data_IF_263223642481
#
_entry.id   IF_263223642481
#
_cell.length_a   1.000
_cell.length_b   1.000
_cell.length_c   1.000
_cell.angle_alpha   90.00
_cell.angle_beta   90.00
_cell.angle_gamma   90.00
#
_symmetry.space_group_name_H-M   'P 1'
#
loop_
_entity.id
_entity.type
_entity.pdbx_description
1 polymer ?
#
# COMPACT_ATOMS: atom_id res chain seq x y z
N UNK A 1 -16.64 -18.43 -5.41
CA UNK A 1 -15.68 -18.28 -6.00
C UNK A 1 -15.45 -16.54 -5.76
N UNK A 2 -14.55 -15.57 -5.66
CA UNK A 2 -14.96 -14.15 -5.62
C UNK A 2 -14.43 -13.74 -6.85
N UNK A 3 -15.38 -12.57 -6.90
CA UNK A 3 -15.42 -11.92 -8.44
C UNK A 3 -14.67 -11.25 -8.87
N UNK A 4 -13.81 -10.74 -9.81
CA UNK A 4 -13.22 -9.92 -10.20
C UNK A 4 -13.89 -8.32 -9.46
N UNK A 5 -14.88 -8.03 -9.69
CA UNK A 5 -15.40 -6.60 -8.79
C UNK A 5 -15.23 -7.08 -7.07
N UNK A 6 -15.31 -7.75 -6.87
CA UNK A 6 -14.64 -7.96 -5.53
C UNK A 6 -13.68 -7.65 -4.94
N UNK A 7 -12.84 -8.51 -5.95
CA UNK A 7 -11.32 -8.62 -5.74
C UNK A 7 -11.15 -6.52 -6.16
N UNK A 8 -11.25 -6.07 -7.18
CA UNK A 8 -11.28 -4.97 -6.95
C UNK A 8 -11.24 -4.36 -5.75
N UNK A 9 -12.89 -4.21 -5.38
CA UNK A 9 -13.23 -3.49 -4.04
C UNK A 9 -11.82 -3.64 -2.84
N UNK A 10 -11.97 -4.63 -3.21
CA UNK A 10 -10.47 -5.29 -1.87
C UNK A 10 -9.73 -4.81 -1.67
N UNK A 11 -9.06 -4.48 -3.16
CA UNK A 11 -7.96 -3.61 -3.63
C UNK A 11 -7.90 -2.05 -2.94
N UNK A 12 -9.28 -1.78 -2.95
CA UNK A 12 -9.84 -0.21 -2.53
C UNK A 12 -9.59 0.02 -1.34
N UNK A 13 -10.05 -1.04 -0.39
CA UNK A 13 -10.58 -1.00 1.00
C UNK A 13 -8.94 -1.12 1.26
N UNK A 14 -8.11 -2.15 1.08
CA UNK A 14 -6.73 -1.83 1.70
C UNK A 14 -5.97 -1.10 1.30
N UNK A 15 -6.06 -0.32 0.01
CA UNK A 15 -5.55 0.96 -0.24
C UNK A 15 -5.49 2.20 0.57
N UNK A 16 -7.19 2.12 0.94
CA UNK A 16 -7.78 3.32 1.65
C UNK A 16 -7.08 2.84 3.38
N UNK A 17 -7.08 1.78 3.40
CA UNK A 17 -6.94 1.49 5.06
C UNK A 17 -5.35 1.58 5.39
N UNK A 18 -4.63 1.02 4.37
CA UNK A 18 -3.10 1.62 4.69
C UNK A 18 -2.54 2.78 4.58
N UNK A 19 -3.03 3.48 3.62
CA UNK A 19 -2.79 5.22 3.99
C UNK A 19 -3.33 5.52 5.17
N UNK A 20 -4.74 4.95 5.53
CA UNK A 20 -4.87 5.89 6.61
C UNK A 20 -4.59 5.42 7.74
N UNK A 21 -3.86 3.86 7.88
CA UNK A 21 -2.59 3.49 9.08
C UNK A 21 -1.51 4.30 9.16
N UNK A 22 -1.25 4.70 8.27
CA UNK A 22 0.15 5.78 7.86
C UNK A 22 -0.05 6.83 8.17
N UNK A 23 -0.97 7.48 7.75
CA UNK A 23 -1.49 8.84 8.25
C UNK A 23 -1.81 9.06 10.23
N UNK A 24 -2.31 8.24 10.43
CA UNK A 24 -2.59 8.09 11.63
C UNK A 24 -1.52 7.51 12.56
N UNK A 25 -0.98 6.49 12.54
CA UNK A 25 0.55 6.27 12.68
C UNK A 25 1.68 7.65 13.05
N UNK A 26 1.90 8.25 11.86
CA UNK A 26 2.34 9.22 11.87
C UNK A 26 1.89 10.47 12.75
N UNK A 27 0.72 10.39 12.76
CA UNK A 27 0.11 12.00 13.51
C UNK A 27 0.46 10.83 15.08
N UNK A 28 0.00 10.03 15.26
CA UNK A 28 0.35 9.49 16.69
C UNK A 28 1.80 9.29 17.38
N UNK A 29 2.57 9.39 16.58
CA UNK A 29 4.42 9.53 17.23
C UNK A 29 4.79 10.66 17.53
N UNK A 30 4.26 11.51 16.69
CA UNK A 30 4.00 13.55 17.07
C UNK A 30 3.51 13.36 18.72
N UNK A 31 2.97 12.73 19.39
CA UNK A 31 2.09 12.36 20.46
C UNK A 31 3.27 12.36 21.92
N UNK A 32 2.79 12.52 22.92
CA UNK A 32 3.90 12.42 24.11
C UNK A 32 3.85 10.83 24.79
N UNK A 33 2.36 10.37 24.63
CA UNK A 33 2.31 9.19 24.85
C UNK A 33 2.64 8.13 23.65
N UNK A 34 3.16 7.26 23.48
CA UNK A 34 3.18 5.68 22.93
C UNK A 34 2.23 5.27 22.44
N UNK A 35 1.26 5.08 24.00
CA UNK A 35 -0.50 4.74 23.56
C UNK A 35 -1.26 5.64 23.74
N UNK A 36 -1.85 6.11 21.93
CA UNK A 36 -2.39 7.05 21.99
C UNK A 36 -3.93 6.85 20.67
N UNK A 37 -4.91 7.20 21.13
CA UNK A 37 -5.85 7.03 19.68
C UNK A 37 -5.26 6.91 18.41
N UNK A 38 -4.82 7.66 18.17
CA UNK A 38 -4.06 7.83 16.86
C UNK A 38 -3.09 6.28 16.47
N UNK A 39 -2.69 6.30 17.62
CA UNK A 39 -2.15 5.09 17.16
C UNK A 39 -2.48 3.50 17.42
N UNK A 40 -3.97 3.66 18.23
CA UNK A 40 -4.93 2.59 18.34
C UNK A 40 -5.52 2.02 16.95
N UNK A 41 -5.99 3.58 16.76
CA UNK A 41 -6.66 3.64 15.23
C UNK A 41 -5.78 3.12 13.92
N UNK A 42 -4.69 3.65 13.85
CA UNK A 42 -3.37 3.21 12.99
C UNK A 42 -3.12 1.55 12.92
N UNK A 43 -2.73 0.74 13.83
CA UNK A 43 -3.36 -0.73 13.92
C UNK A 43 -4.40 -1.47 13.73
N UNK A 44 -5.55 -0.94 14.18
CA UNK A 44 -6.91 -1.46 13.20
C UNK A 44 -7.24 -1.27 11.99
N UNK A 45 -6.88 0.15 11.41
CA UNK A 45 -6.35 -0.07 9.82
C UNK A 45 -5.62 -1.00 9.15
N UNK A 46 -4.13 -1.29 9.84
CA UNK A 46 -3.31 -2.10 9.43
C UNK A 46 -4.11 -3.46 9.52
N UNK A 47 -4.44 -3.89 10.90
CA UNK A 47 -5.20 -5.48 10.82
C UNK A 47 -6.00 -5.43 9.74
N UNK A 48 -6.98 -4.24 9.17
CA UNK A 48 -8.22 -4.69 8.27
C UNK A 48 -7.45 -4.56 6.90
N UNK A 49 -6.39 -3.97 6.66
CA UNK A 49 -5.17 -4.23 5.40
C UNK A 49 -5.13 -5.52 5.35
N UNK A 50 -4.49 -6.07 6.42
CA UNK A 50 -4.07 -7.76 6.17
C UNK A 50 -5.03 -8.56 6.34
N UNK A 51 -6.25 -8.16 6.59
CA UNK A 51 -7.66 -9.06 6.60
C UNK A 51 -7.74 -8.97 5.07
N UNK A 52 -7.97 -8.07 4.91
CA UNK A 52 -8.01 -8.04 3.28
C UNK A 52 -7.32 -8.79 2.32
N UNK A 53 -6.44 -8.44 2.84
CA UNK A 53 -4.61 -9.23 1.65
C UNK A 53 -4.69 -10.62 2.05
N UNK A 54 -5.56 -11.21 3.14
CA UNK A 54 -5.12 -12.75 3.31
C UNK A 54 -6.78 -13.14 2.23
N UNK A 55 -7.56 -12.53 2.60
CA UNK A 55 -8.83 -12.87 1.04
C UNK A 55 -8.55 -12.64 0.42
N UNK A 56 -7.40 -11.66 -0.19
CA UNK A 56 -7.08 -11.82 -1.78
C UNK A 56 -6.06 -12.85 -1.78
N UNK A 57 -5.39 -13.18 -1.10
CA UNK A 57 -4.11 -14.41 -1.10
C UNK A 57 -4.71 -15.76 -1.56
N UNK A 58 -5.43 -16.05 -0.69
CA UNK A 58 -6.57 -16.93 -1.30
C UNK A 58 -7.73 -17.44 -2.04
N UNK A 59 -7.32 -16.44 -3.18
CA UNK A 59 -8.40 -16.86 -4.46
C UNK A 59 -6.72 -17.11 -5.31
N UNK A 60 -5.31 -17.23 -4.73
CA UNK A 60 -4.80 -17.86 -6.05
C UNK A 60 -4.46 -17.32 -7.03
N UNK A 61 -4.82 -16.62 -7.98
CA UNK A 61 -4.52 -15.61 -9.21
C UNK A 61 -3.41 -14.40 -8.85
N UNK A 62 -2.32 -14.11 -9.68
CA UNK A 62 -1.75 -13.14 -10.21
C UNK A 62 -1.28 -12.81 -8.69
N UNK A 63 -0.99 -13.10 -7.79
CA UNK A 63 -0.63 -12.84 -6.36
C UNK A 63 0.74 -11.56 -6.24
N UNK A 64 1.53 -11.98 -7.23
CA UNK A 64 2.80 -11.34 -7.37
C UNK A 64 2.79 -10.05 -7.84
N UNK A 65 2.29 -9.93 -9.10
CA UNK A 65 2.38 -8.39 -9.56
C UNK A 65 1.01 -7.52 -9.15
N UNK A 66 -0.34 -8.38 -8.81
CA UNK A 66 -1.51 -7.80 -8.02
C UNK A 66 -0.63 -7.01 -6.62
N UNK A 67 -0.07 -7.53 -5.64
CA UNK A 67 0.83 -7.22 -4.19
C UNK A 67 2.08 -5.79 -4.81
N UNK A 68 2.39 -6.48 -5.51
CA UNK A 68 3.81 -5.32 -6.16
C UNK A 68 2.79 -3.89 -6.81
N UNK A 69 1.85 -4.39 -7.45
CA UNK A 69 1.17 -3.24 -7.86
C UNK A 69 0.56 -2.55 -6.91
N UNK A 70 -0.16 -3.35 -5.87
CA UNK A 70 -0.92 -2.67 -4.99
C UNK A 70 0.38 -1.73 -3.59
N UNK A 71 1.30 -2.19 -3.13
CA UNK A 71 2.65 -1.47 -2.88
C UNK A 71 2.84 -0.51 -2.91
N UNK A 72 3.39 -0.65 -4.74
CA UNK A 72 4.03 0.41 -5.54
C UNK A 72 2.84 1.71 -5.58
N UNK A 73 1.33 1.53 -5.48
CA UNK A 73 0.61 2.37 -5.83
C UNK A 73 0.26 3.17 -4.26
N UNK A 74 0.47 2.69 -3.31
CA UNK A 74 0.78 2.47 -1.90
C UNK A 74 1.83 3.48 -1.51
N UNK A 75 3.00 3.33 -2.02
CA UNK A 75 4.28 4.07 -1.80
C UNK A 75 4.06 5.29 -2.70
N UNK A 76 3.63 5.70 -3.64
CA UNK A 76 3.57 6.44 -4.48
C UNK A 76 2.52 7.48 -3.69
N UNK A 77 1.52 7.09 -3.64
CA UNK A 77 0.20 8.49 -3.03
C UNK A 77 0.79 8.49 -1.42
N UNK A 78 1.48 7.97 -0.75
CA UNK A 78 2.12 8.30 0.72
C UNK A 78 3.27 8.93 0.16
N UNK A 79 4.32 8.56 -1.05
CA UNK A 79 5.07 10.04 -0.80
C UNK A 79 4.75 11.30 -1.77
N UNK A 80 3.69 11.17 -2.09
CA UNK A 80 2.44 12.63 -2.61
C UNK A 80 1.64 13.58 -1.68
N UNK A 81 1.24 11.88 -0.58
CA UNK A 81 0.57 12.03 0.18
C UNK A 81 1.69 13.65 1.83
N UNK A 82 2.79 12.36 1.48
CA UNK A 82 4.16 13.21 2.43
C UNK A 82 4.88 14.47 2.73
N UNK A 83 4.21 14.65 0.88
CA UNK A 83 4.93 15.85 0.64
C UNK A 83 3.83 17.25 0.60
N UNK A 84 2.32 17.29 0.47
CA UNK A 84 1.16 17.59 0.26
C UNK A 84 0.57 18.11 1.78
N UNK A 85 0.83 16.88 2.58
CA UNK A 85 0.12 17.06 3.90
C UNK A 85 1.33 17.50 5.07
N UNK A 86 2.47 16.92 5.02
CA UNK A 86 3.51 16.78 5.86
C UNK A 86 4.54 17.66 5.77
N UNK A 87 4.58 18.30 4.43
CA UNK A 87 5.78 19.08 3.66
C UNK A 87 7.30 18.31 3.66
N UNK A 88 7.33 16.94 3.43
CA UNK A 88 8.23 16.02 3.43
C UNK A 88 8.64 16.25 2.12
N UNK A 89 9.64 16.96 2.28
CA UNK A 89 10.27 16.45 0.46
C UNK A 89 11.53 15.43 0.77
N UNK A 90 11.33 14.76 -0.49
CA UNK A 90 12.23 13.51 -0.72
C UNK A 90 13.71 13.99 -0.80
N UNK A 91 14.33 13.02 -0.52
CA UNK A 91 15.69 13.86 -0.77
C UNK A 91 15.95 12.39 -2.29
N UNK A 92 16.95 13.15 -3.21
CA UNK A 92 17.55 12.29 -4.39
C UNK A 92 17.84 10.85 -4.27
N UNK A 93 18.01 10.36 -3.25
CA UNK A 93 18.24 9.26 -2.71
C UNK A 93 16.67 7.83 -3.02
N UNK A 94 15.26 8.83 -1.83
CA UNK A 94 14.06 8.81 -1.93
C UNK A 94 13.34 8.47 -3.62
N UNK A 95 13.72 9.57 -4.13
CA UNK A 95 13.42 9.83 -5.68
C UNK A 95 13.91 8.38 -6.50
N UNK A 96 15.03 8.03 -6.32
CA UNK A 96 15.71 7.07 -6.91
C UNK A 96 14.82 5.73 -6.72
N UNK A 97 15.34 5.25 -5.08
CA UNK A 97 14.63 3.78 -4.34
C UNK A 97 13.03 4.14 -4.97
N UNK A 98 12.00 5.38 -5.17
CA UNK A 98 11.28 5.44 -5.92
C UNK A 98 10.82 4.79 -6.83
N UNK A 99 11.61 5.25 -7.87
CA UNK A 99 12.07 4.99 -9.51
C UNK A 99 11.96 3.60 -9.94
N UNK A 100 12.58 3.38 -8.82
CA UNK A 100 13.36 1.61 -8.85
C UNK A 100 12.41 0.75 -8.90
N UNK A 101 11.71 1.17 -7.86
CA UNK A 101 10.40 0.17 -7.37
C UNK A 101 9.00 0.25 -8.31
N UNK A 102 9.03 1.07 -8.88
CA UNK A 102 8.15 1.91 -9.83
C UNK A 102 8.19 0.61 -11.38
N UNK A 103 9.52 0.94 -11.41
CA UNK A 103 10.35 0.27 -12.64
C UNK A 103 10.29 -1.15 -12.37
N UNK A 104 10.63 -1.62 -10.96
CA UNK A 104 10.59 -3.30 -11.06
C UNK A 104 9.12 -3.62 -11.12
N UNK A 105 8.01 -2.67 -10.43
CA UNK A 105 6.21 -3.66 -10.74
C UNK A 105 6.07 -3.55 -11.87
N UNK A 106 6.72 -2.44 -12.71
CA UNK A 106 6.25 -2.50 -14.39
C UNK A 106 6.70 -3.74 -14.99
N UNK A 107 8.41 -4.21 -14.78
CA UNK A 107 8.49 -5.17 -15.08
C UNK A 107 8.16 -6.85 -15.10
N UNK A 108 7.87 -6.71 -13.69
CA UNK A 108 7.38 -8.11 -12.73
C UNK A 108 5.83 -8.00 -13.67
N UNK A 109 4.98 -7.05 -13.89
CA UNK A 109 3.58 -6.70 -14.10
C UNK A 109 3.77 -7.35 -16.01
N UNK A 110 4.59 -7.04 -16.56
CA UNK A 110 5.04 -7.17 -17.83
C UNK A 110 5.38 -8.50 -18.25
N UNK A 111 6.34 -9.45 -17.35
CA UNK A 111 6.94 -10.05 -17.55
C UNK A 111 5.35 -11.55 -17.41
N UNK A 112 5.08 -11.27 -16.33
CA UNK A 112 3.90 -12.54 -16.62
C UNK A 112 2.78 -12.27 -17.24
N UNK A 113 2.59 -11.14 -18.02
CA UNK A 113 1.57 -10.98 -19.15
C UNK A 113 2.23 -12.07 -20.08
N UNK A 114 3.85 -12.12 -20.40
CA UNK A 114 4.38 -12.75 -21.51
C UNK A 114 4.24 -14.18 -21.30
N UNK A 115 4.19 -14.72 -20.34
CA UNK A 115 4.06 -16.36 -20.25
C UNK A 115 2.89 -17.06 -20.50
N UNK A 116 1.80 -16.46 -21.33
CA UNK A 116 0.46 -17.09 -21.43
C UNK A 116 0.57 -17.43 -23.11
N UNK A 117 1.42 -17.21 -23.90
CA UNK A 117 1.64 -17.52 -25.16
C UNK A 117 2.58 -18.74 -25.06
#
# INVERSE_FOLDING_TARGET
>A
MISNEQLILFFVIMAFTEISAQFLLKKGADHKSHFNIYFILGLLAILITYIFLYMVMRTGKHIAIIHAIHHTSIAVVIALGAFFIFSQKLDLKQLFALSLVITGTFILATSENGHHH
#
